data_IF_144652378415
#
_entry.id   IF_144652378415
#
_cell.length_a   1.000
_cell.length_b   1.000
_cell.length_c   1.000
_cell.angle_alpha   90.00
_cell.angle_beta   90.00
_cell.angle_gamma   90.00
#
_symmetry.space_group_name_H-M   'P 1'
#
loop_
_entity.id
_entity.type
_entity.pdbx_description
1 polymer ?
#
# COMPACT_ATOMS: atom_id res chain seq x y z
N UNK A 1 -6.93 0.12 16.71
CA UNK A 1 -5.75 -1.04 17.43
C UNK A 1 -4.73 -0.67 17.37
N UNK A 2 -3.78 -0.76 17.96
CA UNK A 2 -2.61 -0.18 18.21
C UNK A 2 -1.36 -1.64 18.39
N UNK A 3 -0.31 -1.57 17.32
CA UNK A 3 0.44 -2.81 17.41
C UNK A 3 1.94 -2.72 16.95
N UNK A 4 2.48 -3.02 17.54
CA UNK A 4 4.43 -2.89 17.45
C UNK A 4 4.76 -4.15 17.03
N UNK A 5 5.78 -4.06 15.98
CA UNK A 5 6.09 -5.42 15.74
C UNK A 5 7.42 -5.20 15.22
N UNK A 6 8.32 -6.65 15.47
CA UNK A 6 9.70 -6.29 15.53
C UNK A 6 10.44 -7.56 14.96
N UNK A 7 11.62 -7.76 14.21
CA UNK A 7 11.88 -9.06 13.31
C UNK A 7 12.54 -8.68 12.27
N UNK A 8 12.92 -9.67 11.15
CA UNK A 8 13.33 -9.20 10.14
C UNK A 8 12.48 -8.03 8.95
N UNK A 9 13.21 -7.80 8.09
CA UNK A 9 12.29 -6.53 7.14
C UNK A 9 11.72 -7.88 6.44
N UNK A 10 11.98 -8.67 6.29
CA UNK A 10 10.88 -9.57 5.34
C UNK A 10 9.71 -9.82 6.49
N UNK A 11 9.08 -10.23 8.04
CA UNK A 11 8.35 -10.41 8.69
C UNK A 11 7.69 -8.54 8.86
N UNK A 12 8.31 -8.04 8.45
CA UNK A 12 7.73 -6.63 8.99
C UNK A 12 6.51 -6.27 8.25
N UNK A 13 7.08 -6.25 6.57
CA UNK A 13 6.22 -6.41 5.47
C UNK A 13 5.05 -7.37 5.79
N UNK A 14 4.84 -8.95 5.93
CA UNK A 14 4.06 -9.24 5.85
C UNK A 14 3.09 -8.71 7.24
N UNK A 15 3.59 -8.68 8.17
CA UNK A 15 2.78 -8.13 9.60
C UNK A 15 2.27 -6.73 9.32
N UNK A 16 2.84 -5.69 8.47
CA UNK A 16 2.37 -4.73 7.94
C UNK A 16 0.99 -4.65 6.94
N UNK A 17 1.39 -5.50 5.99
CA UNK A 17 0.31 -6.22 4.97
C UNK A 17 -1.24 -6.50 6.02
N UNK A 18 -0.54 -7.31 6.83
CA UNK A 18 -1.86 -8.27 7.77
C UNK A 18 -2.52 -7.02 8.54
N UNK A 19 -1.70 -6.19 9.06
CA UNK A 19 -2.64 -4.93 9.80
C UNK A 19 -3.20 -4.36 9.55
N UNK A 20 -2.91 -3.82 7.74
CA UNK A 20 -3.70 -3.20 6.98
C UNK A 20 -4.88 -3.77 6.50
N UNK A 21 -4.59 -4.85 5.94
CA UNK A 21 -6.02 -5.65 5.84
C UNK A 21 -6.89 -6.00 6.64
N UNK A 22 -6.54 -5.96 8.36
CA UNK A 22 -7.61 -6.42 9.35
C UNK A 22 -8.10 -4.83 9.83
N UNK A 23 -7.62 -3.99 9.55
CA UNK A 23 -8.02 -2.52 10.11
C UNK A 23 -8.62 -1.82 8.76
N UNK A 24 -8.93 -2.13 7.71
CA UNK A 24 -9.24 -1.25 6.86
C UNK A 24 -10.81 -2.40 6.22
N UNK A 25 -11.29 -2.01 5.56
CA UNK A 25 -13.03 -2.04 4.94
C UNK A 25 -12.70 -2.38 3.58
N UNK A 26 -13.20 -3.64 3.23
CA UNK A 26 -13.96 -3.27 1.87
C UNK A 26 -15.56 -3.42 1.59
N UNK A 27 -15.95 -2.15 0.28
CA UNK A 27 -17.00 -2.10 0.07
C UNK A 27 -17.18 -2.92 -1.37
N UNK A 28 -18.83 -2.92 -1.58
CA UNK A 28 -19.10 -3.89 -2.53
C UNK A 28 -20.32 -3.82 -3.09
N UNK A 29 -20.37 -3.53 -4.49
CA UNK A 29 -21.81 -3.36 -4.71
C UNK A 29 -22.40 -4.65 -5.91
N UNK A 30 -23.47 -5.15 -6.13
CA UNK A 30 -23.57 -6.15 -6.71
C UNK A 30 -24.14 -5.78 -8.46
N UNK A 31 -23.50 -6.27 -9.40
CA UNK A 31 -23.58 -5.97 -10.76
C UNK A 31 -25.02 -7.09 -11.34
N UNK A 32 -25.10 -6.70 -12.62
CA UNK A 32 -25.81 -7.63 -13.29
C UNK A 32 -25.51 -9.47 -12.83
N UNK A 33 -24.00 -9.22 -13.28
CA UNK A 33 -23.12 -10.87 -12.96
C UNK A 33 -22.54 -11.09 -12.43
N UNK A 34 -22.21 -9.84 -11.28
CA UNK A 34 -20.75 -9.97 -10.20
C UNK A 34 -21.08 -8.98 -9.65
N UNK A 35 -20.03 -9.61 -8.36
CA UNK A 35 -19.72 -8.25 -7.75
C UNK A 35 -18.64 -7.67 -7.95
N UNK A 36 -18.78 -6.07 -8.00
CA UNK A 36 -17.56 -5.07 -7.64
C UNK A 36 -17.07 -4.70 -6.23
N UNK A 37 -15.64 -5.47 -5.94
CA UNK A 37 -15.24 -4.73 -5.26
C UNK A 37 -14.43 -3.41 -4.95
N UNK A 38 -14.60 -3.39 -3.73
CA UNK A 38 -13.94 -1.67 -3.58
C UNK A 38 -13.13 -0.94 -2.57
N UNK A 39 -11.51 -1.38 -2.63
CA UNK A 39 -11.36 -1.18 -1.18
C UNK A 39 -11.17 -0.08 -0.85
N UNK A 40 -10.78 0.29 0.85
CA UNK A 40 -10.61 1.61 1.36
C UNK A 40 -9.14 1.88 0.67
N UNK A 41 -8.42 0.85 0.66
CA UNK A 41 -6.54 1.03 0.34
C UNK A 41 -6.35 -0.45 -0.60
N UNK A 42 -5.63 0.25 -1.89
CA UNK A 42 -5.45 -0.67 -3.43
C UNK A 42 -4.22 -1.43 -2.31
N UNK A 43 -3.71 -3.18 -2.55
CA UNK A 43 -3.27 -3.89 -1.97
C UNK A 43 -1.98 -3.37 -2.62
N UNK A 44 -1.89 -3.11 -4.37
CA UNK A 44 -0.56 -3.34 -4.92
C UNK A 44 0.24 -1.76 -4.41
N UNK A 45 -0.38 -0.82 -3.99
CA UNK A 45 -0.08 0.86 -3.36
C UNK A 45 0.59 0.49 -2.13
N UNK A 46 -0.17 -0.24 -1.17
CA UNK A 46 -0.05 -0.16 0.18
C UNK A 46 1.18 -1.27 0.12
N UNK A 47 1.58 -2.21 -0.45
CA UNK A 47 2.52 -3.50 -0.33
C UNK A 47 3.67 -2.44 -0.90
N UNK A 48 3.40 -1.48 -2.38
CA UNK A 48 4.77 -1.08 -2.65
C UNK A 48 5.44 0.13 -1.60
N UNK A 49 4.22 1.09 -0.87
CA UNK A 49 4.58 2.43 -0.34
C UNK A 49 5.66 1.12 0.81
N UNK A 50 5.13 0.25 1.51
CA UNK A 50 5.35 -0.18 2.70
C UNK A 50 6.87 -0.77 2.44
N UNK A 51 6.65 -1.73 1.44
CA UNK A 51 8.29 -2.15 0.87
C UNK A 51 9.76 -0.77 0.75
N UNK A 52 8.61 0.08 -0.16
CA UNK A 52 9.87 1.07 0.13
C UNK A 52 10.57 1.91 0.92
N UNK A 53 9.17 1.85 2.32
CA UNK A 53 9.61 2.54 3.33
C UNK A 53 10.66 1.74 4.06
N UNK A 54 10.67 0.51 4.40
CA UNK A 54 11.71 -0.18 4.88
C UNK A 54 12.82 -0.14 3.54
N UNK A 55 13.35 -0.33 2.66
CA UNK A 55 14.19 -0.45 1.40
C UNK A 55 15.34 0.89 1.37
N UNK A 56 13.99 2.03 2.09
CA UNK A 56 14.58 3.22 1.88
C UNK A 56 15.10 4.09 2.80
N UNK A 57 14.28 3.14 4.54
CA UNK A 57 14.47 4.13 5.53
C UNK A 57 16.12 4.03 5.60
N UNK A 58 16.25 5.45 6.99
CA UNK A 58 17.82 5.98 7.45
C UNK A 58 17.92 4.87 8.26
N UNK A 59 18.84 3.77 8.47
CA UNK A 59 19.29 2.83 9.56
C UNK A 59 20.42 3.49 10.34
N UNK A 60 20.81 4.59 9.78
CA UNK A 60 21.34 5.13 10.84
C UNK A 60 20.89 6.27 12.10
N UNK A 61 19.31 6.35 11.64
CA UNK A 61 18.23 6.84 12.69
C UNK A 61 18.49 5.71 13.68
N UNK A 62 18.91 5.97 14.73
CA UNK A 62 18.57 5.13 16.16
C UNK A 62 17.26 5.74 16.67
N UNK A 63 16.63 4.68 17.11
CA UNK A 63 15.37 5.49 17.92
C UNK A 63 13.81 5.70 17.41
N UNK A 64 13.82 5.69 15.55
CA UNK A 64 13.15 6.07 14.96
C UNK A 64 12.65 4.81 13.87
N UNK A 65 11.14 4.69 14.14
CA UNK A 65 10.94 3.41 13.40
C UNK A 65 10.03 3.68 11.82
N UNK A 66 9.56 2.63 11.07
CA UNK A 66 8.38 3.30 10.11
C UNK A 66 7.26 2.70 10.43
N UNK A 67 6.27 3.96 10.33
CA UNK A 67 4.52 4.06 10.91
C UNK A 67 3.97 3.61 9.75
N UNK A 68 2.95 3.05 10.40
CA UNK A 68 1.37 2.91 9.37
C UNK A 68 0.05 3.64 10.28
N UNK A 69 0.05 4.75 9.75
CA UNK A 69 -1.04 5.44 10.31
C UNK A 69 -2.60 5.59 9.48
N UNK A 70 -3.56 4.88 10.28
CA UNK A 70 -5.11 4.69 9.71
C UNK A 70 -5.72 5.74 9.78
N UNK A 71 -6.20 6.96 9.07
CA UNK A 71 -7.22 7.15 9.95
C UNK A 71 -8.46 7.24 9.04
N UNK A 72 -9.83 8.13 9.16
CA UNK A 72 -10.97 7.48 8.41
C UNK A 72 -10.65 8.25 7.22
N UNK A 73 -9.99 8.67 7.15
CA UNK A 73 -10.04 9.74 5.74
C UNK A 73 -8.49 9.26 4.55
N UNK A 74 -7.61 8.55 5.40
CA UNK A 74 -6.39 8.33 4.29
C UNK A 74 -5.70 7.46 5.64
N UNK A 75 -4.59 6.82 5.01
CA UNK A 75 -3.57 5.85 5.67
C UNK A 75 -2.30 6.66 5.34
N UNK A 76 -1.33 6.89 6.14
CA UNK A 76 -0.22 7.30 5.67
C UNK A 76 1.04 6.27 6.23
N UNK A 77 2.36 5.84 5.56
CA UNK A 77 3.14 5.10 5.57
C UNK A 77 4.39 6.68 5.26
N UNK A 78 4.67 6.18 6.94
CA UNK A 78 5.78 6.90 7.45
C UNK A 78 7.32 6.29 7.65
N UNK A 79 8.56 6.78 7.05
CA UNK A 79 9.66 6.09 7.10
C UNK A 79 10.74 7.44 7.51
N UNK A 80 11.82 6.96 8.42
CA UNK A 80 12.78 7.81 8.62
C UNK A 80 14.06 8.20 7.41
N UNK A 81 14.23 8.96 7.37
CA UNK A 81 15.24 9.93 6.31
C UNK A 81 14.49 10.36 4.85
N UNK A 82 14.90 11.62 4.66
CA UNK A 82 14.60 12.31 3.48
C UNK A 82 15.06 11.63 2.09
N UNK A 83 14.64 12.31 1.08
CA UNK A 83 15.26 12.44 0.06
C UNK A 83 16.35 12.03 0.07
N UNK A 84 16.90 10.87 -1.04
CA UNK A 84 18.73 10.58 -0.73
C UNK A 84 19.69 11.79 -1.32
N UNK A 85 18.74 12.30 -1.96
CA UNK A 85 19.78 13.35 -3.16
C UNK A 85 19.10 14.71 -1.97
N UNK A 86 18.65 14.85 -1.01
CA UNK A 86 18.23 16.17 -0.59
C UNK A 86 17.14 17.14 -0.91
N UNK A 87 16.92 16.78 -2.36
CA UNK A 87 15.58 17.14 -2.68
C UNK A 87 13.87 17.07 -1.80
N UNK A 88 13.36 17.62 -2.05
CA UNK A 88 11.78 17.25 -1.34
C UNK A 88 10.48 17.20 -2.65
N UNK A 89 10.07 15.34 -2.28
CA UNK A 89 9.35 15.28 -3.26
C UNK A 89 8.64 15.76 -3.77
N UNK A 90 7.65 16.78 -2.66
CA UNK A 90 6.43 17.97 -3.21
C UNK A 90 7.03 19.06 -4.18
N UNK A 91 8.31 19.10 -4.25
CA UNK A 91 8.52 20.27 -5.42
C UNK A 91 9.18 19.17 -6.61
N UNK A 92 8.33 18.13 -6.88
CA UNK A 92 8.79 17.54 -8.16
C UNK A 92 7.75 16.54 -8.83
N UNK A 93 8.08 16.20 -10.43
CA UNK A 93 6.56 14.86 -10.13
C UNK A 93 7.68 13.67 -10.12
N UNK A 94 6.23 13.56 -9.00
CA UNK A 94 7.06 11.52 -9.00
C UNK A 94 7.36 11.11 -9.83
N UNK A 95 6.87 10.70 -11.01
CA UNK A 95 6.82 9.78 -12.04
C UNK A 95 8.35 10.30 -12.43
N UNK A 96 8.66 11.33 -12.39
CA UNK A 96 10.22 11.72 -12.78
C UNK A 96 11.17 11.71 -12.11
N UNK A 97 11.15 11.14 -10.55
CA UNK A 97 12.69 10.73 -9.88
C UNK A 97 13.00 9.72 -10.15
N UNK A 98 14.42 10.11 -10.40
CA UNK A 98 14.88 8.86 -10.25
C UNK A 98 15.35 8.08 -9.50
N UNK A 99 15.18 6.69 -9.41
CA UNK A 99 15.71 5.80 -8.32
C UNK A 99 16.55 6.04 -8.01
N UNK A 100 16.89 6.56 -6.58
CA UNK A 100 18.25 6.26 -5.97
C UNK A 100 17.83 5.08 -4.41
N UNK A 101 19.11 4.67 -4.37
CA UNK A 101 18.80 3.15 -3.56
C UNK A 101 19.50 3.54 -2.41
N UNK A 102 18.77 4.19 -1.27
CA UNK A 102 19.63 4.43 0.13
C UNK A 102 19.92 3.00 0.75
N UNK A 103 19.66 2.03 0.51
CA UNK A 103 20.26 0.91 0.87
C UNK A 103 20.50 -0.19 0.27
N UNK A 104 21.57 -0.11 -0.59
CA UNK A 104 21.44 -0.55 -2.36
C UNK A 104 21.40 -2.61 -1.95
N UNK A 105 21.82 -3.50 -0.58
CA UNK A 105 21.79 -4.29 -0.72
C UNK A 105 20.56 -4.84 -0.19
N UNK A 106 20.09 -3.84 0.32
CA UNK A 106 18.82 -4.39 1.07
C UNK A 106 17.88 -4.84 -0.14
N UNK A 107 17.68 -3.34 -0.98
CA UNK A 107 17.28 -3.58 -2.25
C UNK A 107 17.12 -4.94 -3.11
N UNK A 108 18.04 -5.09 -2.99
CA UNK A 108 18.74 -6.15 -3.74
C UNK A 108 18.19 -7.58 -3.46
N UNK A 109 18.00 -7.75 -1.95
CA UNK A 109 17.45 -8.73 -1.47
C UNK A 109 16.00 -8.63 -1.62
N UNK A 110 15.51 -7.39 -1.25
CA UNK A 110 14.01 -7.36 -2.13
C UNK A 110 13.81 -7.78 -3.74
N UNK A 111 14.59 -7.57 -4.21
CA UNK A 111 14.43 -7.39 -5.86
C UNK A 111 14.85 -8.98 -5.99
N UNK A 112 15.59 -9.66 -5.54
CA UNK A 112 15.42 -11.34 -5.66
C UNK A 112 14.17 -11.93 -5.05
N UNK A 113 13.96 -11.66 -3.90
CA UNK A 113 12.63 -12.16 -3.19
C UNK A 113 11.27 -12.01 -3.82
N UNK A 114 11.64 -10.82 -5.09
CA UNK A 114 10.58 -10.79 -5.77
C UNK A 114 9.37 -9.67 -5.20
N UNK A 115 9.91 -8.76 -3.98
CA UNK A 115 8.82 -7.97 -3.19
C UNK A 115 9.32 -6.41 -4.04
N UNK A 116 10.37 -6.06 -4.71
CA UNK A 116 10.44 -4.98 -5.35
C UNK A 116 11.35 -5.10 -7.21
N UNK A 117 10.59 -4.60 -7.75
CA UNK A 117 11.45 -3.96 -9.16
C UNK A 117 12.64 -3.48 -9.18
N UNK A 118 13.28 -3.63 -10.22
CA UNK A 118 14.72 -2.89 -10.47
C UNK A 118 14.58 -1.73 -10.92
N UNK A 119 13.34 -1.49 -11.63
CA UNK A 119 13.19 -0.43 -12.68
C UNK A 119 12.73 1.10 -12.47
N UNK A 120 12.53 1.44 -11.12
CA UNK A 120 12.03 2.53 -10.23
C UNK A 120 11.02 3.35 -10.71
N UNK A 121 9.94 2.28 -10.77
CA UNK A 121 8.43 2.43 -10.91
C UNK A 121 7.67 2.79 -9.76
N UNK A 122 8.36 2.79 -8.66
CA UNK A 122 7.89 2.50 -6.94
C UNK A 122 6.36 3.49 -6.97
N UNK A 123 6.75 5.25 -7.21
CA UNK A 123 5.86 5.77 -7.14
C UNK A 123 4.63 5.79 -8.29
N UNK A 124 4.95 5.31 -9.54
CA UNK A 124 4.03 4.96 -10.73
C UNK A 124 2.85 3.83 -10.58
N UNK A 125 3.40 3.06 -9.85
CA UNK A 125 2.99 1.72 -9.20
C UNK A 125 2.17 2.26 -8.02
N UNK A 126 2.00 2.97 -6.86
CA UNK A 126 1.59 3.42 -5.97
C UNK A 126 0.31 4.66 -6.18
N UNK A 127 0.37 5.05 -7.69
CA UNK A 127 -0.37 6.02 -8.16
C UNK A 127 -1.31 5.02 -9.49
N UNK A 128 -1.06 4.37 -9.94
CA UNK A 128 -1.59 4.01 -11.15
C UNK A 128 -2.97 2.84 -10.20
N UNK A 129 -2.30 2.05 -9.26
CA UNK A 129 -3.34 1.07 -8.40
C UNK A 129 -4.56 1.79 -8.15
N UNK A 130 -4.62 3.14 -8.05
CA UNK A 130 -5.25 3.67 -7.68
C UNK A 130 -6.61 4.54 -8.50
N UNK A 131 -5.72 4.78 -9.43
CA UNK A 131 -6.48 4.94 -11.07
C UNK A 131 -7.07 4.18 -11.70
N UNK A 132 -6.86 3.29 -11.36
CA UNK A 132 -7.93 2.03 -12.22
C UNK A 132 -9.16 1.62 -11.08
N UNK A 133 -8.62 2.67 -10.03
CA UNK A 133 -10.60 1.52 -9.11
C UNK A 133 -11.66 2.48 -9.70
N UNK A 134 -12.78 1.85 -9.52
CA UNK A 134 -13.84 2.64 -9.67
C UNK A 134 -14.41 3.93 -9.35
N UNK A 135 -13.95 4.12 -7.86
CA UNK A 135 -14.52 5.26 -6.93
C UNK A 135 -13.47 5.80 -7.06
N UNK A 136 -12.53 6.04 -7.61
CA UNK A 136 -11.11 6.67 -8.17
C UNK A 136 -11.93 7.95 -8.80
N UNK A 137 -11.23 9.44 -8.04
CA UNK A 137 -11.15 10.47 -8.71
C UNK A 137 -9.92 11.06 -8.51
N UNK A 138 -9.70 12.23 -8.91
CA UNK A 138 -8.42 13.41 -8.56
C UNK A 138 -8.12 13.55 -6.78
N UNK A 139 -9.43 13.60 -6.01
CA UNK A 139 -8.47 14.31 -5.04
C UNK A 139 -8.39 13.17 -3.80
N UNK A 140 -8.77 11.52 -4.64
CA UNK A 140 -8.27 10.41 -4.34
C UNK A 140 -6.85 10.09 -4.81
N UNK A 141 -5.89 10.95 -5.53
CA UNK A 141 -4.92 10.67 -5.21
C UNK A 141 -3.79 10.37 -4.94
N UNK A 142 -3.15 9.48 -4.01
CA UNK A 142 -1.86 9.24 -3.75
C UNK A 142 -1.16 10.30 -3.71
N UNK A 143 -0.19 10.78 -2.72
CA UNK A 143 0.83 11.77 -2.81
C UNK A 143 1.75 11.28 -1.77
N UNK A 144 2.57 12.24 -1.69
CA UNK A 144 4.38 11.67 -1.33
C UNK A 144 4.68 13.35 -0.55
N UNK A 145 5.34 13.18 -0.07
CA UNK A 145 5.69 14.33 1.22
C UNK A 145 7.09 13.85 2.06
N UNK A 146 7.83 14.97 1.79
CA UNK A 146 9.22 14.93 2.58
C UNK A 146 9.75 15.84 3.45
N UNK A 147 10.56 15.31 4.10
CA UNK A 147 11.76 16.87 4.45
C UNK A 147 13.37 16.17 4.50
N UNK A 148 14.07 16.77 5.47
CA UNK A 148 15.29 15.96 5.66
C UNK A 148 15.62 14.90 6.38
N UNK A 149 14.28 14.46 7.41
CA UNK A 149 14.44 13.71 8.36
C UNK A 149 13.84 12.84 7.60
N UNK A 150 12.45 12.55 7.13
CA UNK A 150 11.65 11.83 6.70
C UNK A 150 10.85 11.68 5.41
N UNK A 151 10.03 10.52 5.26
CA UNK A 151 9.67 10.43 3.76
C UNK A 151 7.61 9.73 4.40
N UNK A 152 7.45 10.23 3.78
CA UNK A 152 5.44 9.98 4.18
C UNK A 152 5.01 9.90 2.77
N UNK A 153 4.57 8.35 2.53
CA UNK A 153 3.37 8.38 1.74
C UNK A 153 2.00 8.63 1.92
N UNK A 154 1.27 9.41 1.13
CA UNK A 154 -0.18 9.63 1.76
C UNK A 154 -0.99 8.86 0.89
N UNK A 155 -2.06 8.50 1.35
CA UNK A 155 -2.98 7.55 0.62
C UNK A 155 -4.51 7.45 0.92
N UNK A 156 -5.29 8.04 0.06
CA UNK A 156 -6.29 8.68 0.96
C UNK A 156 -7.45 7.47 0.74
N UNK A 157 -7.95 7.53 1.46
CA UNK A 157 -9.38 6.15 1.62
C UNK A 157 -10.19 6.53 0.63
N UNK A 158 -10.26 5.51 -0.27
CA UNK A 158 -11.23 5.24 -1.34
C UNK A 158 -12.56 5.67 -1.40
N UNK A 159 -13.30 4.94 -0.09
CA UNK A 159 -14.38 4.84 0.38
C UNK A 159 -15.01 6.11 1.68
N UNK A 160 -13.98 7.04 1.49
CA UNK A 160 -14.50 8.39 2.39
C UNK A 160 -15.37 8.91 1.42
N UNK A 161 -16.38 9.68 2.08
CA UNK A 161 -17.00 10.00 0.94
C UNK A 161 -18.08 9.98 -0.08
N UNK A 162 -17.67 8.30 0.11
CA UNK A 162 -18.65 7.94 -0.60
C UNK A 162 -20.61 7.31 -0.16
N UNK A 163 -21.70 7.46 -1.02
CA UNK A 163 -22.51 7.21 -0.38
C UNK A 163 -22.96 5.66 0.29
N UNK A 164 -23.68 5.62 1.37
CA UNK A 164 -23.83 4.24 1.87
C UNK A 164 -24.80 3.61 0.85
N UNK A 165 -25.49 3.90 -0.27
CA UNK A 165 -25.83 3.13 -1.23
C UNK A 165 -25.28 1.88 -1.37
N UNK A 166 -24.30 1.54 -1.28
CA UNK A 166 -23.79 0.24 -1.13
C UNK A 166 -23.73 -0.89 -0.18
N UNK A 167 -23.98 -2.38 -0.72
CA UNK A 167 -24.37 -3.70 0.02
C UNK A 167 -22.84 -4.05 0.69
N UNK A 168 -22.57 -3.95 1.95
CA UNK A 168 -21.66 -4.54 2.40
C UNK A 168 -20.67 -4.23 2.99
N UNK A 169 -19.98 -4.31 4.12
CA UNK A 169 -19.30 -3.75 4.76
C UNK A 169 -18.61 -4.73 5.80
N UNK A 170 -17.14 -5.67 4.87
CA UNK A 170 -16.49 -6.63 5.31
C UNK A 170 -14.82 -6.04 5.83
N UNK A 171 -14.55 -6.90 6.68
CA UNK A 171 -13.37 -6.53 6.68
C UNK A 171 -12.27 -6.73 4.99
N UNK A 172 -11.18 -6.55 4.70
CA UNK A 172 -10.28 -7.20 3.82
C UNK A 172 -9.91 -8.29 3.91
N UNK A 173 -9.08 -8.57 5.07
CA UNK A 173 -8.94 -10.18 5.21
C UNK A 173 -10.19 -11.36 5.16
N UNK A 174 -11.40 -11.23 5.14
CA UNK A 174 -12.47 -11.75 4.86
C UNK A 174 -12.92 -11.72 3.52
N UNK A 175 -12.88 -10.59 2.72
CA UNK A 175 -13.40 -10.45 1.19
C UNK A 175 -12.54 -11.50 0.49
N UNK A 176 -10.84 -11.17 1.04
CA UNK A 176 -9.88 -12.17 0.41
C UNK A 176 -10.08 -13.62 0.77
N UNK A 177 -10.40 -14.57 2.02
CA UNK A 177 -10.82 -15.57 2.52
C UNK A 177 -12.12 -16.18 1.34
N UNK A 178 -12.83 -15.16 1.21
CA UNK A 178 -14.21 -15.57 0.44
C UNK A 178 -13.42 -15.74 -0.73
N UNK A 179 -12.82 -14.48 -1.64
CA UNK A 179 -12.93 -14.93 -3.42
C UNK A 179 -12.06 -16.21 -3.17
N UNK A 180 -10.93 -16.64 -2.41
CA UNK A 180 -10.00 -17.70 -2.23
C UNK A 180 -11.07 -19.12 -2.66
N UNK A 181 -12.06 -18.82 -1.73
CA UNK A 181 -12.77 -19.96 -1.24
C UNK A 181 -13.65 -20.31 -2.65
N UNK A 182 -14.28 -19.21 -3.43
CA UNK A 182 -14.60 -19.38 -4.50
C UNK A 182 -13.93 -19.78 -5.65
N UNK A 183 -13.05 -19.10 -6.00
CA UNK A 183 -11.93 -19.83 -7.29
C UNK A 183 -11.74 -21.15 -6.76
N UNK A 184 -11.28 -21.84 -5.72
CA UNK A 184 -10.84 -23.40 -5.32
C UNK A 184 -12.48 -24.15 -5.68
N UNK A 185 -13.43 -23.70 -5.22
CA UNK A 185 -14.74 -24.30 -5.59
C UNK A 185 -15.19 -24.59 -7.37
N UNK A 186 -15.04 -23.07 -8.13
CA UNK A 186 -15.15 -22.96 -9.49
C UNK A 186 -13.97 -24.29 -10.17
N UNK A 187 -13.07 -24.19 -9.41
CA UNK A 187 -12.02 -25.04 -10.11
C UNK A 187 -12.21 -26.31 -10.43
N UNK A 188 -12.81 -26.86 -8.70
CA UNK A 188 -12.79 -28.49 -8.59
C UNK A 188 -14.36 -28.53 -9.22
N UNK A 189 -15.20 -28.15 -9.96
CA UNK A 189 -16.32 -28.32 -10.36
C UNK A 189 -15.98 -28.28 -11.87
N UNK A 190 -15.35 -27.27 -12.69
CA UNK A 190 -15.09 -27.77 -14.03
C UNK A 190 -13.81 -28.99 -14.27
N UNK A 191 -13.56 -30.14 -13.15
CA UNK A 191 -12.97 -31.34 -13.42
C UNK A 191 -13.58 -32.59 -13.31
N UNK A 192 -15.05 -32.17 -12.93
CA UNK A 192 -16.24 -33.26 -12.83
C UNK A 192 -16.73 -33.49 -14.00
#
# INVERSE_FOLDING_TARGET
>A
DDAEYSGSVISLIENGEAFIKRNCKMKWRKTANSREEMPEYVERSYHEALVNALAHRDYLVNGSEVHIDIYDDRMEIYSPGGMPDGSMIQDRDPLTVPSTRRNPVLADVFNRLGYMERKGSGFGKIISGYEFQINYNESKRPSFRSDRYQFTVVMPNLNYDVPQDFEGNETMSESMSESMSKSMSESMSELE
#
